data_IF_509227685649
#
_entry.id   IF_509227685649
#
_cell.length_a   1.000
_cell.length_b   1.000
_cell.length_c   1.000
_cell.angle_alpha   90.00
_cell.angle_beta   90.00
_cell.angle_gamma   90.00
#
_symmetry.space_group_name_H-M   'P 1'
#
loop_
_entity.id
_entity.type
_entity.pdbx_description
1 polymer ?
#
# COMPACT_ATOMS: atom_id res chain seq x y z
N UNK A 1 20.59 36.87 -7.61
CA UNK A 1 19.77 37.74 -8.62
C UNK A 1 19.77 37.94 -10.09
N UNK A 2 21.05 38.63 -10.79
CA UNK A 2 21.08 38.22 -12.07
C UNK A 2 21.46 37.35 -12.93
N UNK A 3 21.73 36.24 -12.35
CA UNK A 3 21.50 34.45 -12.87
C UNK A 3 19.81 34.55 -13.36
N UNK A 4 18.97 34.40 -12.39
CA UNK A 4 18.00 34.30 -12.63
C UNK A 4 17.10 35.43 -13.28
N UNK A 5 17.25 36.49 -13.31
CA UNK A 5 16.84 37.12 -14.18
C UNK A 5 17.02 37.08 -15.54
N UNK A 6 18.30 36.68 -15.94
CA UNK A 6 18.48 36.04 -17.70
C UNK A 6 18.30 34.58 -17.56
N UNK A 7 18.16 33.64 -16.69
CA UNK A 7 17.68 32.56 -16.55
C UNK A 7 15.98 32.76 -17.02
N UNK A 8 15.05 33.41 -16.70
CA UNK A 8 13.91 33.55 -16.79
C UNK A 8 13.74 33.96 -18.30
N UNK A 9 14.33 35.05 -18.85
CA UNK A 9 14.33 35.88 -20.16
C UNK A 9 14.93 35.00 -21.17
N UNK A 10 15.87 34.05 -20.94
CA UNK A 10 16.12 33.12 -21.62
C UNK A 10 15.14 31.86 -22.22
N UNK A 11 14.51 31.78 -21.01
CA UNK A 11 13.24 30.79 -20.92
C UNK A 11 12.07 31.06 -21.75
N UNK A 12 11.91 32.34 -21.76
CA UNK A 12 10.37 33.31 -22.37
C UNK A 12 10.96 33.25 -23.94
N UNK A 13 12.26 33.34 -24.13
CA UNK A 13 12.62 33.44 -25.72
C UNK A 13 12.48 32.17 -26.24
N UNK A 14 12.18 31.10 -25.84
CA UNK A 14 12.52 29.71 -26.44
C UNK A 14 11.38 28.80 -26.04
N UNK A 15 10.15 29.74 -25.93
CA UNK A 15 8.53 28.82 -25.30
C UNK A 15 8.34 27.74 -25.84
N UNK A 16 8.51 26.97 -27.40
CA UNK A 16 8.28 25.54 -27.58
C UNK A 16 8.62 24.78 -26.82
N UNK A 17 9.97 25.07 -26.92
CA UNK A 17 11.04 24.24 -26.52
C UNK A 17 10.80 23.95 -24.99
N UNK A 18 10.60 24.80 -24.39
CA UNK A 18 10.42 24.56 -22.74
C UNK A 18 9.12 24.03 -22.12
N UNK A 19 8.47 24.31 -23.38
CA UNK A 19 6.73 23.77 -22.36
C UNK A 19 6.77 22.11 -22.75
N UNK A 20 7.52 21.71 -23.98
CA UNK A 20 7.62 20.03 -24.12
C UNK A 20 8.66 19.61 -22.88
N UNK A 21 9.70 20.52 -22.38
CA UNK A 21 10.48 19.88 -21.65
C UNK A 21 9.47 20.13 -20.07
N UNK A 22 8.69 20.72 -19.84
CA UNK A 22 7.95 21.11 -18.40
C UNK A 22 6.77 19.92 -18.48
N UNK A 23 6.08 20.00 -19.34
CA UNK A 23 5.21 18.59 -19.77
C UNK A 23 5.58 17.32 -19.93
N UNK A 24 6.97 17.27 -20.52
CA UNK A 24 7.42 15.92 -20.41
C UNK A 24 7.90 15.28 -19.29
N UNK A 25 8.66 16.49 -18.16
CA UNK A 25 9.49 16.22 -16.76
C UNK A 25 7.93 15.80 -15.92
N UNK A 26 6.75 16.51 -16.14
CA UNK A 26 5.48 16.86 -15.25
C UNK A 26 4.71 15.40 -15.06
N UNK A 27 4.84 15.19 -16.42
CA UNK A 27 4.06 13.62 -16.66
C UNK A 27 5.12 12.37 -16.11
N UNK A 28 6.11 12.20 -16.52
CA UNK A 28 7.02 11.34 -15.82
C UNK A 28 7.21 11.88 -13.89
N UNK A 29 7.44 12.76 -13.75
CA UNK A 29 7.12 12.75 -12.20
C UNK A 29 5.78 12.81 -11.59
N UNK A 30 4.97 12.98 -12.34
CA UNK A 30 3.88 12.79 -12.09
C UNK A 30 3.92 10.95 -11.23
N UNK A 31 4.01 10.11 -12.20
CA UNK A 31 4.00 8.86 -12.65
C UNK A 31 4.40 8.31 -11.56
N UNK A 32 6.06 8.75 -11.74
CA UNK A 32 7.53 8.60 -10.75
C UNK A 32 6.70 8.54 -9.22
N UNK A 33 6.61 9.58 -8.97
CA UNK A 33 6.10 10.02 -7.71
C UNK A 33 4.86 8.90 -7.21
N UNK A 34 4.02 9.10 -7.82
CA UNK A 34 2.42 8.29 -7.83
C UNK A 34 3.32 6.52 -7.22
N UNK A 35 4.21 6.27 -8.33
CA UNK A 35 4.67 4.88 -7.93
C UNK A 35 5.40 4.27 -6.73
N UNK A 36 6.18 5.01 -7.23
CA UNK A 36 7.40 5.48 -5.79
C UNK A 36 6.45 5.37 -4.51
N UNK A 37 5.70 6.15 -3.91
CA UNK A 37 5.19 6.73 -2.93
C UNK A 37 4.20 5.19 -2.64
N UNK A 38 3.48 4.64 -3.53
CA UNK A 38 2.82 3.52 -3.71
C UNK A 38 3.89 2.35 -3.42
N UNK A 39 4.79 2.08 -3.77
CA UNK A 39 5.61 0.85 -3.34
C UNK A 39 6.54 1.53 -1.53
N UNK A 40 6.11 2.44 -1.39
CA UNK A 40 6.90 3.06 -0.47
C UNK A 40 5.40 2.55 0.82
N UNK A 41 4.43 3.08 0.61
CA UNK A 41 3.27 2.25 1.44
C UNK A 41 2.96 1.03 1.36
N UNK A 42 2.99 0.02 0.31
CA UNK A 42 3.08 -1.42 0.41
C UNK A 42 4.04 -1.85 1.13
N UNK A 43 5.19 -1.49 0.85
CA UNK A 43 6.62 -1.93 2.18
C UNK A 43 6.41 -1.90 3.70
N UNK A 44 5.39 -0.51 3.85
CA UNK A 44 5.23 0.03 5.25
C UNK A 44 3.97 -0.27 5.70
N UNK A 45 3.57 -1.75 4.60
CA UNK A 45 2.44 -2.18 5.20
C UNK A 45 1.85 -2.70 6.66
N UNK A 46 1.29 -2.40 7.82
CA UNK A 46 1.19 -3.22 9.21
C UNK A 46 2.58 -2.53 10.44
N UNK A 47 2.99 -1.60 9.48
CA UNK A 47 4.20 -0.88 10.32
C UNK A 47 3.80 0.22 11.23
N UNK A 48 2.29 0.48 11.45
CA UNK A 48 1.64 1.41 11.90
C UNK A 48 1.70 1.41 13.44
N UNK A 49 1.31 0.29 14.14
CA UNK A 49 1.15 -0.38 14.93
C UNK A 49 2.87 -0.15 16.24
N UNK A 50 2.22 0.31 17.77
CA UNK A 50 3.48 0.62 18.59
C UNK A 50 4.17 -0.91 18.64
N UNK A 51 5.41 -0.76 18.27
CA UNK A 51 6.07 -2.24 18.80
C UNK A 51 5.49 -3.21 17.27
N UNK A 52 5.46 -2.92 16.30
CA UNK A 52 4.41 -3.88 15.48
C UNK A 52 5.51 -5.21 14.88
N UNK A 53 7.15 -4.80 15.34
CA UNK A 53 7.81 -6.04 15.20
C UNK A 53 7.42 -7.27 16.43
N UNK A 54 6.70 -6.83 17.30
CA UNK A 54 6.53 -7.99 18.48
C UNK A 54 4.85 -8.66 18.17
N UNK A 55 4.23 -8.56 17.07
CA UNK A 55 2.90 -8.51 16.33
C UNK A 55 3.59 -9.91 15.35
N UNK A 56 2.43 -10.94 15.54
CA UNK A 56 2.33 -12.08 14.92
C UNK A 56 1.12 -12.87 14.76
N UNK A 57 0.90 -13.22 13.22
CA UNK A 57 -0.49 -13.95 12.88
C UNK A 57 -0.19 -15.23 12.88
N UNK A 58 -1.02 -16.13 13.16
CA UNK A 58 -1.40 -17.39 13.57
C UNK A 58 -1.51 -18.16 11.96
N UNK A 59 -1.28 -19.21 11.12
CA UNK A 59 -1.45 -19.74 9.98
C UNK A 59 -1.15 -20.95 10.00
N UNK A 60 -2.09 -21.79 9.32
CA UNK A 60 -1.90 -22.75 9.08
C UNK A 60 -1.64 -23.72 6.89
N UNK A 61 -0.71 -24.32 6.99
CA UNK A 61 -0.13 -24.81 6.03
C UNK A 61 -1.18 -26.36 5.91
N UNK A 62 -2.02 -26.34 5.02
CA UNK A 62 -3.15 -27.07 5.17
C UNK A 62 -2.85 -28.37 3.38
N UNK A 63 -1.93 -29.77 3.73
CA UNK A 63 -1.84 -30.42 2.99
C UNK A 63 -2.57 -31.93 2.99
N UNK A 64 -2.90 -31.93 1.74
CA UNK A 64 -3.82 -33.30 1.27
C UNK A 64 -2.51 -34.61 1.35
N UNK A 65 -2.58 -35.52 2.25
CA UNK A 65 -1.87 -36.21 2.77
C UNK A 65 -1.44 -37.38 1.33
N UNK A 66 -2.52 -37.52 0.72
CA UNK A 66 -2.71 -38.47 -0.27
C UNK A 66 -2.37 -37.78 -1.77
N UNK A 67 -2.75 -36.74 -1.54
CA UNK A 67 -2.10 -36.58 -3.30
C UNK A 67 -1.07 -35.03 -3.13
N UNK A 68 -0.64 -35.04 -2.13
CA UNK A 68 0.51 -34.04 -1.81
C UNK A 68 -0.06 -32.41 -2.09
N UNK A 69 -1.52 -32.25 -2.00
CA UNK A 69 -1.63 -31.19 -2.95
C UNK A 69 -1.81 -30.02 -1.54
N UNK A 70 -1.34 -28.66 -1.45
CA UNK A 70 -1.45 -27.55 -0.17
C UNK A 70 -2.13 -26.35 -1.32
N UNK A 71 -3.84 -26.58 0.37
CA UNK A 71 -4.12 -25.24 -0.02
C UNK A 71 -3.99 -24.03 0.85
N UNK A 72 -4.13 -23.25 -0.07
CA UNK A 72 -3.32 -21.38 0.40
C UNK A 72 -4.23 -20.64 0.58
N UNK A 73 -4.39 -19.41 1.11
CA UNK A 73 -4.96 -18.22 0.63
C UNK A 73 -4.06 -17.23 -0.29
N UNK A 74 -4.40 -16.34 -1.06
CA UNK A 74 -4.00 -15.52 -1.70
C UNK A 74 -2.90 -15.82 -2.46
N UNK A 75 -2.81 -17.01 -2.95
CA UNK A 75 -1.51 -17.48 -3.79
C UNK A 75 -0.56 -18.00 -2.75
N UNK A 76 -0.48 -18.14 -1.59
CA UNK A 76 0.65 -18.50 -0.94
C UNK A 76 0.09 -19.71 -0.41
N UNK A 77 1.01 -20.74 -0.01
CA UNK A 77 1.23 -22.09 0.54
C UNK A 77 0.55 -22.36 2.02
N UNK A 78 -0.17 -21.47 2.71
CA UNK A 78 -1.03 -21.00 3.86
C UNK A 78 -2.03 -20.55 3.96
N UNK A 79 -2.96 -20.71 4.99
CA UNK A 79 -3.89 -20.65 5.01
C UNK A 79 -3.96 -18.98 6.29
N UNK A 80 -4.22 -18.38 6.52
CA UNK A 80 -4.35 -17.54 7.80
C UNK A 80 -5.71 -17.61 8.89
N UNK A 81 -6.69 -18.25 8.29
CA UNK A 81 -7.54 -18.39 8.87
C UNK A 81 -7.22 -19.60 9.82
N UNK A 82 -8.36 -19.40 11.27
CA UNK A 82 -8.04 -20.83 11.94
C UNK A 82 -9.37 -20.90 12.73
N UNK A 83 -9.57 -21.82 13.85
CA UNK A 83 -10.72 -21.46 14.86
C UNK A 83 -10.42 -20.76 15.53
N UNK A 84 -11.91 -20.38 16.00
CA UNK A 84 -12.00 -19.01 17.00
C UNK A 84 -11.07 -19.12 18.32
N UNK A 85 -10.97 -20.06 19.16
CA UNK A 85 -10.40 -20.55 20.56
C UNK A 85 -8.69 -20.42 20.48
N UNK A 86 -8.28 -20.35 19.47
CA UNK A 86 -6.82 -20.37 19.03
C UNK A 86 -6.58 -19.48 19.92
N UNK A 87 -6.69 -18.13 19.74
CA UNK A 87 -5.74 -17.08 20.56
C UNK A 87 -6.06 -17.41 22.22
N UNK A 88 -6.68 -17.74 22.64
CA UNK A 88 -7.17 -17.96 23.79
C UNK A 88 -5.75 -19.27 24.17
N UNK A 89 -6.12 -20.34 23.51
CA UNK A 89 -5.33 -21.64 23.77
C UNK A 89 -3.77 -21.07 23.37
N UNK A 90 -3.27 -20.45 22.92
CA UNK A 90 -2.38 -19.80 22.65
C UNK A 90 -1.57 -19.31 23.60
N UNK A 91 -2.32 -18.18 24.26
CA UNK A 91 -2.48 -17.38 24.99
C UNK A 91 -2.12 -18.15 26.62
N UNK A 92 -2.86 -18.67 27.03
CA UNK A 92 -3.12 -19.94 28.35
C UNK A 92 -2.17 -20.62 28.48
N UNK A 93 -1.47 -21.22 27.21
CA UNK A 93 -0.40 -22.47 26.74
C UNK A 93 1.30 -21.45 26.89
N UNK A 94 0.87 -20.54 26.89
CA UNK A 94 2.53 -19.52 26.38
C UNK A 94 2.33 -18.41 26.98
N UNK A 95 2.12 -18.43 28.31
CA UNK A 95 1.91 -16.86 28.73
C UNK A 95 3.71 -16.56 29.26
N UNK A 96 4.40 -16.54 29.07
CA UNK A 96 6.14 -16.62 29.37
C UNK A 96 6.59 -15.84 28.16
N UNK A 97 5.62 -16.11 26.89
CA UNK A 97 6.27 -15.63 25.32
C UNK A 97 4.87 -14.77 25.01
N UNK A 98 4.07 -14.97 25.44
CA UNK A 98 2.76 -14.31 24.57
C UNK A 98 2.04 -13.07 25.64
N UNK A 99 1.77 -11.81 26.09
CA UNK A 99 1.04 -11.33 26.44
C UNK A 99 -0.23 -10.94 26.16
N UNK A 100 -0.60 -10.58 24.89
CA UNK A 100 -2.01 -10.79 24.38
C UNK A 100 -2.37 -11.63 22.91
N UNK A 101 -3.67 -12.54 22.80
CA UNK A 101 -3.74 -12.57 21.83
C UNK A 101 -5.76 -12.25 21.37
N UNK A 102 -5.42 -12.16 20.29
CA UNK A 102 -6.89 -11.80 19.98
C UNK A 102 -7.74 -12.60 19.10
N UNK A 103 -8.65 -12.92 18.59
CA UNK A 103 -9.49 -13.55 17.70
C UNK A 103 -10.32 -12.55 16.94
N UNK A 104 -10.21 -12.41 16.06
CA UNK A 104 -11.28 -11.69 14.79
C UNK A 104 -11.18 -12.43 13.83
N UNK A 105 -13.36 -12.03 13.94
CA UNK A 105 -13.43 -12.24 12.54
C UNK A 105 -14.24 -11.30 11.62
N UNK A 106 -13.45 -11.73 10.21
CA UNK A 106 -13.74 -11.02 8.97
C UNK A 106 -14.97 -10.50 9.07
N UNK A 107 -15.55 -9.66 7.99
CA UNK A 107 -16.57 -8.66 8.15
C UNK A 107 -17.17 -9.78 6.88
N UNK A 108 -18.94 -9.38 7.60
CA UNK A 108 -19.79 -10.22 6.80
C UNK A 108 -20.57 -8.62 6.09
N UNK A 109 -20.85 -9.28 5.36
CA UNK A 109 -21.94 -8.09 4.59
C UNK A 109 -23.33 -8.16 5.02
N UNK A 110 -23.62 -7.17 5.59
CA UNK A 110 -24.39 -6.35 6.32
C UNK A 110 -25.06 -4.73 6.18
N UNK A 111 -26.05 -4.49 5.69
CA UNK A 111 -26.57 -3.58 5.43
C UNK A 111 -26.50 -2.70 6.77
N UNK A 112 -26.22 -1.86 6.98
CA UNK A 112 -25.28 -0.79 8.56
C UNK A 112 -26.58 0.12 8.35
N UNK A 113 -27.82 0.51 9.45
CA UNK A 113 -28.02 1.67 9.56
C UNK A 113 -27.83 2.47 11.02
N UNK A 114 -28.08 3.56 10.71
CA UNK A 114 -28.16 4.73 11.83
C UNK A 114 -29.39 5.39 11.88
N UNK A 115 -30.91 5.04 13.05
CA UNK A 115 -31.89 5.42 12.33
C UNK A 115 -32.50 4.68 11.61
N UNK A 116 -33.23 5.46 10.77
CA UNK A 116 -33.61 4.86 8.89
C UNK A 116 -33.11 4.92 7.60
N UNK A 117 -31.92 5.84 8.00
CA UNK A 117 -30.54 6.29 7.03
C UNK A 117 -29.44 4.69 6.75
N UNK A 118 -29.76 4.28 5.57
CA UNK A 118 -28.18 3.04 5.18
C UNK A 118 -27.14 3.71 5.24
N UNK A 119 -25.96 3.12 5.80
CA UNK A 119 -24.66 4.13 5.80
C UNK A 119 -24.24 3.06 4.66
N UNK A 120 -23.95 3.47 3.47
CA UNK A 120 -23.01 3.22 2.24
C UNK A 120 -21.50 2.73 2.93
N UNK A 121 -21.09 1.98 2.10
CA UNK A 121 -19.64 1.45 2.18
C UNK A 121 -19.09 1.80 3.44
N UNK A 122 -19.56 0.80 4.67
CA UNK A 122 -19.01 0.33 5.71
C UNK A 122 -18.51 -0.82 6.29
N UNK A 123 -17.56 -0.93 6.43
CA UNK A 123 -16.44 -1.68 6.67
C UNK A 123 -16.85 -2.00 8.35
N UNK A 124 -16.82 -3.25 8.32
CA UNK A 124 -16.38 -3.25 9.98
C UNK A 124 -15.93 -5.26 10.42
N UNK A 125 -15.64 -5.26 11.32
CA UNK A 125 -15.23 -6.78 11.82
C UNK A 125 -15.88 -7.24 13.03
N UNK A 126 -15.65 -8.18 13.27
CA UNK A 126 -16.18 -8.81 15.23
C UNK A 126 -14.64 -9.25 15.77
N UNK A 127 -14.41 -8.80 16.91
CA UNK A 127 -12.95 -8.82 17.48
C UNK A 127 -13.68 -8.80 18.47
N UNK A 128 -12.38 -10.13 19.76
CA UNK A 128 -13.03 -10.12 21.25
C UNK A 128 -12.26 -9.09 22.10
N UNK A 129 -12.00 -8.90 23.42
CA UNK A 129 -11.91 -8.47 24.47
C UNK A 129 -10.31 -7.30 24.41
N UNK A 130 -9.36 -8.71 23.60
CA UNK A 130 -8.08 -8.22 23.77
C UNK A 130 -7.70 -7.42 22.59
N UNK A 131 -8.67 -7.52 21.66
CA UNK A 131 -8.01 -6.46 20.33
C UNK A 131 -7.25 -5.14 20.31
N UNK A 132 -8.23 -4.50 21.12
CA UNK A 132 -6.95 -3.30 21.69
C UNK A 132 -5.87 -3.45 22.12
N UNK A 133 -5.53 -4.26 23.07
CA UNK A 133 -4.16 -4.11 23.71
C UNK A 133 -3.33 -5.09 22.85
N UNK A 134 -3.85 -6.07 21.94
CA UNK A 134 -3.32 -6.78 20.55
C UNK A 134 -2.37 -5.84 19.85
N UNK A 135 -3.23 -4.75 19.39
CA UNK A 135 -2.26 -3.87 18.33
C UNK A 135 -2.07 -2.26 18.71
N UNK A 136 -2.22 -2.18 20.21
CA UNK A 136 -1.56 -1.08 20.84
C UNK A 136 -2.18 0.14 20.03
N UNK A 137 -3.92 -0.13 20.01
CA UNK A 137 -4.75 0.86 19.17
C UNK A 137 -5.62 1.84 20.61
N UNK A 138 -4.94 3.43 20.85
CA UNK A 138 -5.68 3.97 21.44
C UNK A 138 -7.60 4.01 21.67
N UNK A 139 -7.95 4.06 23.06
CA UNK A 139 -9.16 4.38 22.46
C UNK A 139 -9.59 5.89 23.41
N UNK A 140 -9.68 6.94 22.33
CA UNK A 140 -10.57 8.41 22.90
C UNK A 140 -11.35 8.39 23.62
N UNK A 141 -12.54 7.74 23.43
CA UNK A 141 -13.81 7.63 24.96
C UNK A 141 -14.29 6.13 24.76
N UNK A 142 -15.04 6.21 26.14
CA UNK A 142 -15.83 4.54 26.27
C UNK A 142 -14.46 3.91 27.03
N UNK A 143 -14.94 2.55 27.61
CA UNK A 143 -14.30 1.53 28.48
C UNK A 143 -14.15 0.55 27.23
N UNK A 144 -12.72 0.19 27.34
CA UNK A 144 -12.21 -0.97 26.83
C UNK A 144 -12.96 -2.36 27.08
N UNK A 145 -13.28 -2.27 28.42
CA UNK A 145 -13.96 -3.44 29.31
C UNK A 145 -15.49 -3.69 28.53
N UNK A 146 -15.97 -2.66 27.76
CA UNK A 146 -17.12 -2.91 27.16
C UNK A 146 -17.08 -3.84 26.19
N UNK A 147 -15.92 -3.89 25.72
CA UNK A 147 -16.05 -4.52 24.41
C UNK A 147 -16.47 -6.17 24.68
N UNK A 148 -16.77 -6.75 25.80
CA UNK A 148 -17.03 -8.20 26.21
C UNK A 148 -18.67 -8.20 26.37
N UNK A 149 -19.05 -7.09 26.32
CA UNK A 149 -20.69 -6.90 26.21
C UNK A 149 -21.44 -7.27 25.05
N UNK A 150 -22.55 -8.30 24.61
CA UNK A 150 -22.83 -8.76 23.60
C UNK A 150 -23.88 -7.27 22.56
N UNK A 151 -23.65 -7.28 21.35
CA UNK A 151 -23.95 -5.89 20.49
C UNK A 151 -23.37 -4.65 21.08
N UNK A 152 -21.85 -5.20 21.33
CA UNK A 152 -21.13 -3.57 21.86
C UNK A 152 -20.55 -3.14 20.54
N UNK A 153 -20.27 -1.83 20.07
CA UNK A 153 -19.52 -1.40 18.79
C UNK A 153 -18.86 0.13 19.46
N UNK A 154 -17.69 -0.20 19.14
CA UNK A 154 -16.61 0.63 19.17
C UNK A 154 -16.23 1.42 17.57
N UNK A 155 -16.32 2.64 17.57
CA UNK A 155 -16.17 3.59 16.10
C UNK A 155 -14.92 3.90 16.29
N UNK A 156 -14.68 3.91 14.97
CA UNK A 156 -12.88 4.54 14.53
C UNK A 156 -13.55 6.22 14.74
N UNK A 157 -12.77 7.33 15.04
CA UNK A 157 -12.47 8.52 15.12
C UNK A 157 -13.03 9.71 13.89
N UNK A 158 -12.82 8.81 12.64
CA UNK A 158 -13.40 9.38 11.34
C UNK A 158 -14.68 9.10 11.05
N UNK A 159 -15.12 7.86 11.24
CA UNK A 159 -16.57 7.83 11.24
C UNK A 159 -17.46 8.58 12.20
N UNK A 160 -17.22 8.43 13.56
CA UNK A 160 -17.65 9.22 14.62
C UNK A 160 -17.76 10.47 14.09
N UNK A 161 -16.71 11.12 13.47
CA UNK A 161 -16.77 11.97 12.76
C UNK A 161 -18.16 12.99 11.36
N UNK A 162 -17.65 11.74 10.68
CA UNK A 162 -18.68 11.77 9.58
C UNK A 162 -19.77 11.48 9.79
N UNK A 163 -20.08 10.51 10.37
CA UNK A 163 -21.90 10.48 10.81
C UNK A 163 -22.34 11.05 11.91
N UNK A 164 -21.88 11.57 13.12
CA UNK A 164 -22.42 12.44 14.14
C UNK A 164 -21.66 13.55 13.88
N UNK A 165 -20.87 14.21 13.57
CA UNK A 165 -20.51 15.44 13.61
C UNK A 165 -19.86 15.64 14.71
N UNK A 166 -20.93 16.72 15.27
CA UNK A 166 -20.42 17.19 16.72
C UNK A 166 -20.86 16.79 17.60
N UNK A 167 -21.96 15.83 17.69
CA UNK A 167 -22.40 14.74 18.87
C UNK A 167 -21.76 13.54 19.19
N UNK A 168 -22.15 13.17 20.42
CA UNK A 168 -21.38 12.20 21.15
C UNK A 168 -22.02 10.65 20.53
N UNK A 169 -21.19 10.41 19.86
CA UNK A 169 -21.84 9.05 19.31
C UNK A 169 -21.89 7.79 20.18
N UNK A 170 -21.25 8.25 21.19
CA UNK A 170 -21.51 6.86 22.45
C UNK A 170 -22.88 6.55 23.29
N UNK A 171 -23.31 5.99 23.58
CA UNK A 171 -25.30 5.57 23.43
C UNK A 171 -25.72 5.47 22.48
N UNK A 172 -25.48 5.39 21.34
CA UNK A 172 -25.99 5.67 19.97
C UNK A 172 -26.34 4.17 19.65
N UNK A 173 -27.37 4.15 18.84
CA UNK A 173 -27.47 2.36 18.47
C UNK A 173 -27.24 2.78 16.73
N UNK A 174 -26.69 1.55 16.42
CA UNK A 174 -26.26 1.15 14.91
C UNK A 174 -27.49 -0.54 14.89
N UNK A 175 -27.60 -0.70 13.60
CA UNK A 175 -29.03 -1.87 13.27
C UNK A 175 -27.66 -2.19 11.80
N UNK A 176 -27.94 -3.57 11.72
CA UNK A 176 -27.68 -4.32 10.69
C UNK A 176 -28.67 -4.99 10.14
N UNK A 177 -28.70 -4.99 9.30
CA UNK A 177 -30.64 -5.52 8.16
C UNK A 177 -31.45 -4.99 9.25
N UNK A 178 -31.83 -3.76 10.17
CA UNK A 178 -33.14 -3.71 10.49
C UNK A 178 -33.14 -4.54 11.49
N UNK A 179 -32.76 -5.77 11.71
CA UNK A 179 -32.50 -6.87 12.54
C UNK A 179 -31.71 -7.03 13.83
N UNK A 180 -30.34 -6.45 13.46
CA UNK A 180 -29.56 -6.57 15.15
C UNK A 180 -29.00 -5.18 15.69
N UNK A 181 -28.95 -5.15 16.60
CA UNK A 181 -29.03 -4.05 17.36
C UNK A 181 -27.60 -3.97 18.19
N UNK A 182 -26.54 -2.93 17.46
CA UNK A 182 -25.31 -2.25 17.98
C UNK A 182 -25.43 -1.22 19.31
N UNK A 183 -24.97 -1.15 20.05
CA UNK A 183 -24.91 0.19 20.69
C UNK A 183 -23.71 0.26 21.13
N UNK A 184 -22.55 1.68 20.29
CA UNK A 184 -21.95 2.24 20.41
C UNK A 184 -21.14 2.91 21.91
N UNK A 185 -20.42 1.88 22.48
CA UNK A 185 -19.80 2.16 23.41
C UNK A 185 -18.61 3.01 24.05
N UNK A 186 -17.88 3.12 22.66
CA UNK A 186 -16.54 3.81 22.91
C UNK A 186 -16.13 4.32 21.20
N UNK A 187 -15.07 5.13 21.42
CA UNK A 187 -14.45 5.81 19.68
C UNK A 187 -12.79 5.49 20.54
N UNK A 188 -12.41 4.87 19.44
CA UNK A 188 -10.75 4.83 19.20
C UNK A 188 -10.29 5.76 18.13
N UNK A 189 -9.00 5.89 18.34
CA UNK A 189 -8.11 6.62 17.45
C UNK A 189 -7.71 5.99 15.76
N UNK A 190 -8.13 7.01 14.88
CA UNK A 190 -8.48 6.29 13.23
C UNK A 190 -6.85 5.23 13.38
N UNK A 191 -6.79 4.42 12.47
CA UNK A 191 -5.69 3.73 12.18
C UNK A 191 -5.11 3.98 10.36
N UNK A 192 -4.28 4.03 9.77
CA UNK A 192 -3.57 4.61 9.03
C UNK A 192 -4.09 3.24 7.69
N UNK A 193 -4.27 3.60 6.71
CA UNK A 193 -5.04 2.65 5.85
C UNK A 193 -3.33 1.57 4.96
N UNK A 194 -2.50 1.41 5.52
CA UNK A 194 -1.56 0.86 5.50
C UNK A 194 -1.88 -0.58 6.13
N UNK A 195 -2.84 -1.23 6.65
CA UNK A 195 -3.10 -2.21 7.58
C UNK A 195 -4.46 -2.68 6.93
N UNK A 196 -4.49 -4.23 7.24
CA UNK A 196 -5.65 -4.95 7.08
C UNK A 196 -6.43 -4.71 7.71
N UNK A 197 -6.60 -3.79 9.21
CA UNK A 197 -7.50 -3.52 9.93
C UNK A 197 -8.11 -2.19 9.50
N UNK A 198 -8.11 -1.69 8.94
CA UNK A 198 -8.78 -0.61 8.31
C UNK A 198 -10.33 -0.01 8.23
N UNK A 199 -10.63 -0.82 9.25
CA UNK A 199 -12.67 -0.92 9.49
C UNK A 199 -13.00 0.45 10.16
N UNK A 200 -14.32 1.23 9.91
CA UNK A 200 -14.73 1.82 10.47
C UNK A 200 -15.39 1.61 12.01
N UNK A 201 -15.65 0.65 12.38
CA UNK A 201 -15.90 0.33 13.64
C UNK A 201 -16.01 -1.30 13.60
N UNK A 202 -15.67 -1.63 15.05
CA UNK A 202 -15.16 -3.03 15.52
C UNK A 202 -16.48 -3.12 16.06
N UNK A 203 -17.09 -4.78 16.49
CA UNK A 203 -18.54 -5.05 16.98
C UNK A 203 -17.82 -6.03 17.92
N UNK A 204 -18.22 -6.25 19.29
CA UNK A 204 -18.12 -7.63 19.95
C UNK A 204 -18.40 -8.97 19.19
N UNK A 205 -17.43 -9.90 19.95
CA UNK A 205 -17.79 -11.04 18.99
C UNK A 205 -18.27 -11.90 19.67
N UNK A 206 -18.63 -11.73 21.15
CA UNK A 206 -19.38 -12.13 22.38
C UNK A 206 -20.78 -12.29 22.05
N UNK A 207 -21.65 -13.82 22.34
CA UNK A 207 -22.94 -13.67 22.31
C UNK A 207 -23.67 -13.43 23.62
N UNK A 208 -25.10 -13.53 24.29
CA UNK A 208 -25.52 -13.23 25.31
C UNK A 208 -24.89 -14.18 26.42
N UNK A 209 -24.64 -15.38 26.01
CA UNK A 209 -23.63 -16.09 27.19
C UNK A 209 -22.36 -16.29 27.52
N UNK A 210 -21.91 -15.40 27.23
CA UNK A 210 -20.37 -14.86 27.64
C UNK A 210 -18.98 -15.39 26.69
N UNK A 211 -19.98 -16.55 25.71
CA UNK A 211 -18.94 -17.13 24.55
C UNK A 211 -19.23 -16.53 23.37
N UNK A 212 -18.36 -16.86 22.22
CA UNK A 212 -18.12 -16.84 20.78
C UNK A 212 -19.85 -17.34 20.43
N UNK A 213 -20.46 -16.85 19.09
CA UNK A 213 -21.24 -17.08 18.80
C UNK A 213 -21.03 -18.66 18.39
N UNK A 214 -22.68 -19.33 18.76
CA UNK A 214 -22.66 -20.74 18.17
C UNK A 214 -21.63 -21.48 17.31
N UNK A 215 -21.07 -22.50 17.23
CA UNK A 215 -20.48 -22.92 15.81
C UNK A 215 -19.11 -22.46 15.79
N UNK A 216 -18.37 -21.70 16.61
CA UNK A 216 -17.32 -20.96 16.79
C UNK A 216 -16.03 -21.58 17.57
N UNK A 217 -16.29 -22.94 17.59
CA UNK A 217 -15.39 -23.52 18.82
C UNK A 217 -14.22 -24.48 18.00
N UNK A 218 -13.60 -25.37 18.24
CA UNK A 218 -12.69 -26.08 17.74
C UNK A 218 -13.22 -27.00 16.75
N UNK A 219 -14.59 -27.99 16.74
CA UNK A 219 -15.32 -28.22 15.96
C UNK A 219 -15.93 -27.13 14.65
N UNK A 220 -16.41 -25.91 15.03
CA UNK A 220 -16.76 -25.13 14.04
C UNK A 220 -16.17 -24.46 13.42
N UNK A 221 -16.20 -23.42 12.04
CA UNK A 221 -15.82 -22.92 11.32
C UNK A 221 -14.28 -22.46 11.54
N UNK A 222 -13.03 -22.62 10.71
CA UNK A 222 -11.43 -22.18 10.57
C UNK A 222 -11.77 -20.56 10.58
N UNK A 223 -12.59 -19.62 10.44
CA UNK A 223 -12.74 -18.52 9.70
C UNK A 223 -12.21 -16.96 10.08
N UNK A 224 -11.41 -17.60 11.19
CA UNK A 224 -10.92 -16.66 12.32
C UNK A 224 -9.57 -16.10 11.85
N UNK A 225 -8.94 -15.28 12.59
CA UNK A 225 -7.84 -14.74 12.12
C UNK A 225 -7.39 -14.53 13.63
N UNK A 226 -6.24 -15.26 14.30
CA UNK A 226 -5.37 -15.25 15.49
C UNK A 226 -4.21 -13.88 15.67
N UNK A 227 -4.28 -12.76 16.42
CA UNK A 227 -3.40 -12.11 16.29
C UNK A 227 -2.68 -12.64 17.62
N UNK A 228 -1.52 -12.28 17.46
CA UNK A 228 -0.22 -11.89 19.16
C UNK A 228 0.46 -11.02 18.93
N UNK A 229 0.15 -10.86 20.37
CA UNK A 229 1.57 -9.96 20.56
C UNK A 229 2.29 -10.53 21.75
N UNK A 230 3.67 -10.79 21.21
CA UNK A 230 4.47 -11.77 22.28
C UNK A 230 5.22 -10.39 23.32
N UNK A 231 5.80 -11.04 24.17
CA UNK A 231 6.08 -10.09 25.05
C UNK A 231 7.86 -9.86 24.41
N UNK A 232 8.23 -10.36 23.89
CA UNK A 232 9.86 -9.86 22.80
C UNK A 232 9.39 -10.82 21.36
N UNK A 233 10.08 -9.58 20.54
CA UNK A 233 10.67 -10.12 18.96
C UNK A 233 11.14 -11.70 19.39
N UNK A 234 12.24 -11.71 19.98
CA UNK A 234 12.97 -13.13 20.39
C UNK A 234 12.08 -14.29 20.69
N UNK A 235 10.90 -14.01 20.97
CA UNK A 235 9.89 -15.07 21.40
C UNK A 235 9.22 -15.81 20.55
N UNK A 236 9.06 -15.20 18.80
CA UNK A 236 8.62 -15.53 17.90
C UNK A 236 9.27 -16.49 17.33
N UNK A 237 10.34 -17.36 17.09
CA UNK A 237 10.91 -18.95 17.54
C UNK A 237 10.27 -19.80 18.24
N UNK A 238 10.45 -19.35 19.45
CA UNK A 238 9.39 -20.47 20.74
C UNK A 238 8.41 -20.52 20.40
N UNK A 239 7.48 -19.85 20.27
CA UNK A 239 6.19 -19.52 19.82
C UNK A 239 5.96 -20.60 18.68
N UNK A 240 6.68 -20.27 17.69
CA UNK A 240 6.67 -20.84 16.43
C UNK A 240 6.82 -22.26 16.12
N UNK A 241 7.73 -23.03 17.12
CA UNK A 241 8.17 -24.43 17.59
C UNK A 241 7.10 -25.14 18.21
N UNK A 242 6.49 -24.66 18.96
CA UNK A 242 5.58 -25.29 20.17
C UNK A 242 3.84 -24.52 19.69
N UNK A 243 3.30 -23.69 18.85
CA UNK A 243 2.34 -23.24 18.37
C UNK A 243 1.48 -24.96 17.68
N UNK A 244 2.01 -25.89 17.15
CA UNK A 244 1.35 -27.23 16.56
C UNK A 244 1.33 -28.09 18.04
N UNK A 245 1.84 -28.16 19.45
CA UNK A 245 2.19 -28.97 19.81
C UNK A 245 0.61 -28.36 20.96
N UNK A 246 0.61 -26.74 21.05
CA UNK A 246 -0.63 -26.13 21.65
C UNK A 246 -2.35 -26.63 21.01
N UNK A 247 -1.92 -26.33 19.64
CA UNK A 247 -3.68 -26.75 19.22
C UNK A 247 -3.68 -28.23 19.45
N UNK A 248 -2.79 -29.49 19.10
CA UNK A 248 -3.28 -30.70 19.19
C UNK A 248 -3.72 -31.17 20.83
N UNK A 249 -3.86 -30.49 21.11
CA UNK A 249 -4.28 -30.63 22.55
C UNK A 249 -5.68 -30.24 22.44
N UNK A 250 -6.13 -29.67 21.72
CA UNK A 250 -7.80 -28.97 21.57
C UNK A 250 -8.02 -29.76 20.49
N UNK A 251 -7.17 -30.20 19.56
CA UNK A 251 -8.30 -30.58 18.28
C UNK A 251 -7.75 -31.25 17.54
N UNK A 252 -7.90 -32.43 16.62
CA UNK A 252 -7.43 -33.19 16.13
C UNK A 252 -6.87 -32.33 14.90
N UNK A 253 -5.57 -32.60 14.17
CA UNK A 253 -4.64 -31.35 13.19
C UNK A 253 -4.50 -32.08 12.05
N UNK A 254 -5.27 -33.46 12.15
CA UNK A 254 -5.24 -34.11 10.53
C UNK A 254 -7.03 -34.76 10.52
N UNK A 255 -7.63 -34.42 9.30
CA UNK A 255 -9.27 -34.78 9.01
C UNK A 255 -8.96 -34.99 7.68
N UNK A 256 -9.74 -36.51 7.62
CA UNK A 256 -10.27 -36.79 5.96
C UNK A 256 -9.46 -36.82 5.10
N UNK A 257 -7.72 -36.97 5.21
CA UNK A 257 -6.35 -36.68 4.82
C UNK A 257 -5.85 -35.54 4.62
N UNK A 258 -6.12 -34.67 5.62
CA UNK A 258 -5.90 -33.15 5.26
C UNK A 258 -5.16 -32.79 6.64
N UNK A 259 -4.20 -32.82 6.74
CA UNK A 259 -2.95 -32.61 7.59
C UNK A 259 -3.06 -30.82 7.88
N UNK A 260 -3.05 -29.97 8.77
CA UNK A 260 -2.68 -28.84 9.16
C UNK A 260 -1.83 -28.61 9.96
N UNK A 261 -0.15 -27.81 9.51
CA UNK A 261 0.56 -27.71 9.84
C UNK A 261 1.12 -26.15 10.54
N UNK A 262 0.40 -25.79 11.80
CA UNK A 262 0.52 -24.11 12.28
C UNK A 262 1.64 -23.42 12.65
N UNK A 263 1.66 -22.46 12.33
CA UNK A 263 3.00 -21.90 12.36
C UNK A 263 2.39 -19.84 12.80
N UNK A 264 3.35 -19.22 13.12
CA UNK A 264 2.90 -17.68 13.01
C UNK A 264 4.17 -17.08 12.03
N UNK A 265 3.23 -15.60 11.39
CA UNK A 265 4.48 -15.11 10.97
C UNK A 265 4.27 -13.65 11.13
N UNK A 266 5.53 -12.74 11.67
CA UNK A 266 5.34 -11.63 11.59
C UNK A 266 4.77 -11.07 11.22
N UNK A 267 3.73 -10.13 11.69
CA UNK A 267 2.42 -9.30 10.88
C UNK A 267 3.04 -8.42 10.21
N UNK A 268 4.23 -7.91 10.11
CA UNK A 268 4.64 -6.94 8.97
C UNK A 268 5.24 -7.23 8.01
N UNK A 269 5.13 -9.12 7.99
CA UNK A 269 6.01 -9.62 6.88
C UNK A 269 4.49 -10.39 6.26
N UNK A 270 3.65 -10.50 6.37
CA UNK A 270 2.47 -10.90 6.13
C UNK A 270 1.65 -10.36 4.70
N UNK A 271 1.69 -8.97 5.03
CA UNK A 271 1.32 -8.30 3.36
C UNK A 271 2.23 -9.06 2.55
N UNK A 272 3.83 -8.80 2.45
CA UNK A 272 4.48 -8.81 1.56
C UNK A 272 4.76 -10.35 1.44
N UNK A 273 4.26 -11.19 2.29
CA UNK A 273 4.31 -13.42 1.80
C UNK A 273 3.08 -13.44 0.76
N UNK A 274 2.29 -12.57 -0.07
CA UNK A 274 1.44 -12.89 -0.79
C UNK A 274 2.60 -12.79 -2.13
N UNK A 275 2.29 -13.40 -3.02
CA UNK A 275 2.83 -13.59 -4.79
C UNK A 275 2.64 -12.31 -5.26
N UNK A 276 1.46 -12.12 -5.04
CA UNK A 276 0.39 -10.85 -6.03
C UNK A 276 0.90 -9.82 -5.62
N UNK A 277 1.55 -9.63 -4.22
CA UNK A 277 1.93 -8.06 -3.59
C UNK A 277 3.19 -7.78 -3.98
N UNK A 278 3.85 -8.99 -4.06
CA UNK A 278 5.52 -9.14 -4.68
C UNK A 278 5.27 -8.94 -5.94
N UNK A 279 4.73 -9.58 -6.73
CA UNK A 279 4.57 -9.07 -8.35
C UNK A 279 4.39 -8.01 -8.94
N UNK A 280 3.19 -7.40 -7.85
CA UNK A 280 3.07 -5.84 -7.91
C UNK A 280 4.06 -4.62 -8.02
N UNK A 281 5.05 -5.06 -6.76
CA UNK A 281 5.69 -4.10 -6.18
C UNK A 281 6.67 -4.31 -7.28
N UNK A 282 7.02 -5.33 -8.03
CA UNK A 282 8.40 -5.14 -8.80
C UNK A 282 7.85 -4.47 -10.20
N UNK A 283 6.41 -4.57 -10.69
CA UNK A 283 5.84 -4.46 -11.75
C UNK A 283 6.06 -2.53 -11.43
N UNK A 284 5.50 -2.15 -10.43
CA UNK A 284 5.67 -0.67 -9.86
C UNK A 284 7.37 0.15 -9.60
N UNK A 285 7.67 -0.94 -9.66
CA UNK A 285 8.86 -0.21 -9.62
C UNK A 285 9.55 -0.33 -10.68
N UNK A 286 9.55 -1.45 -12.04
CA UNK A 286 10.10 -1.59 -13.24
C UNK A 286 9.00 -0.13 -13.95
N UNK A 287 7.98 -0.16 -13.56
CA UNK A 287 7.30 0.83 -14.77
C UNK A 287 7.12 2.41 -14.32
N UNK A 288 7.60 2.38 -12.66
CA UNK A 288 8.23 3.71 -12.44
C UNK A 288 9.57 3.85 -12.79
N UNK A 289 10.41 3.10 -12.52
CA UNK A 289 11.87 3.45 -13.24
C UNK A 289 11.84 4.34 -14.47
N UNK A 290 11.22 2.80 -15.36
CA UNK A 290 11.51 3.05 -16.88
C UNK A 290 10.90 4.33 -17.20
N UNK A 291 9.01 4.94 -16.98
CA UNK A 291 8.50 5.92 -17.43
C UNK A 291 9.40 6.99 -16.88
N UNK A 292 9.98 7.11 -15.42
CA UNK A 292 11.20 8.16 -14.76
C UNK A 292 12.00 8.72 -15.80
N UNK A 293 13.00 7.47 -16.04
CA UNK A 293 13.77 7.34 -17.00
C UNK A 293 13.74 7.92 -18.36
N UNK A 294 12.88 7.18 -18.82
CA UNK A 294 12.50 8.13 -20.27
C UNK A 294 12.37 9.98 -20.46
N UNK A 295 11.92 9.90 -19.26
CA UNK A 295 10.95 11.96 -18.75
C UNK A 295 12.73 12.62 -18.80
N UNK A 296 13.74 11.70 -17.87
CA UNK A 296 14.97 12.18 -17.78
C UNK A 296 15.73 12.12 -19.05
N UNK A 297 15.84 11.49 -19.86
CA UNK A 297 16.10 11.08 -21.23
C UNK A 297 15.86 11.93 -22.25
N UNK A 298 14.09 12.46 -22.00
CA UNK A 298 13.90 13.02 -23.36
C UNK A 298 13.88 14.94 -22.74
N UNK A 299 14.13 14.95 -21.57
CA UNK A 299 14.59 16.37 -21.51
C UNK A 299 15.92 16.79 -21.91
N UNK A 300 17.50 15.55 -21.58
CA UNK A 300 18.35 15.55 -21.62
C UNK A 300 18.59 15.86 -23.33
N UNK A 301 17.40 15.05 -24.12
CA UNK A 301 17.63 14.88 -25.54
C UNK A 301 17.38 15.89 -26.40
N UNK A 302 16.46 16.82 -25.47
CA UNK A 302 16.37 18.13 -25.65
C UNK A 302 17.05 19.33 -25.15
N UNK A 303 17.34 18.95 -24.27
CA UNK A 303 18.74 19.95 -24.10
C UNK A 303 20.14 20.34 -24.52
N UNK A 304 20.43 19.49 -24.89
CA UNK A 304 21.37 18.88 -25.68
C UNK A 304 21.14 18.86 -27.40
N UNK A 305 19.72 18.69 -28.06
CA UNK A 305 19.48 19.28 -29.13
C UNK A 305 19.87 20.38 -29.53
N UNK A 306 19.44 21.75 -28.38
CA UNK A 306 19.89 22.64 -28.39
C UNK A 306 21.19 23.74 -28.03
N UNK A 307 22.18 22.56 -28.08
CA UNK A 307 23.56 23.06 -27.83
C UNK A 307 23.84 24.20 -28.46
N UNK A 308 23.32 24.00 -30.00
CA UNK A 308 24.33 24.22 -31.08
C UNK A 308 23.70 25.56 -31.04
N UNK A 309 22.73 26.29 -30.65
CA UNK A 309 22.01 27.53 -30.51
C UNK A 309 22.89 28.19 -29.56
N UNK A 310 22.66 27.50 -28.39
CA UNK A 310 23.29 27.84 -27.31
C UNK A 310 24.89 27.79 -26.69
N UNK A 311 25.42 27.65 -27.82
CA UNK A 311 27.18 27.58 -28.00
C UNK A 311 27.36 28.90 -28.07
N UNK A 312 26.81 29.19 -28.93
CA UNK A 312 27.17 30.79 -29.36
C UNK A 312 27.36 31.83 -28.01
N UNK A 313 26.28 31.50 -27.07
CA UNK A 313 25.78 32.43 -25.91
C UNK A 313 26.98 31.78 -24.66
N UNK A 314 27.10 30.99 -24.35
CA UNK A 314 28.13 30.05 -23.84
C UNK A 314 29.64 30.75 -23.92
N UNK A 315 30.15 30.47 -25.60
CA UNK A 315 31.49 31.20 -26.10
C UNK A 315 31.31 32.79 -25.80
N UNK A 316 30.74 33.85 -25.76
CA UNK A 316 30.26 35.38 -25.25
C UNK A 316 30.80 34.85 -24.23
N UNK A 317 30.06 34.64 -23.36
CA UNK A 317 30.08 34.24 -21.36
C UNK A 317 31.45 34.30 -21.42
N UNK A 318 31.97 33.00 -21.93
CA UNK A 318 33.45 32.85 -21.83
C UNK A 318 34.55 33.66 -21.97
N UNK A 319 34.43 34.16 -23.54
CA UNK A 319 35.20 35.43 -24.00
C UNK A 319 35.03 36.93 -22.70
N UNK A 320 34.02 36.58 -22.20
CA UNK A 320 33.79 38.36 -21.37
C UNK A 320 34.32 37.96 -20.07
N UNK A 321 35.02 36.40 -19.19
CA UNK A 321 35.73 35.88 -18.32
C UNK A 321 34.92 35.13 -17.41
N UNK A 322 33.72 34.30 -18.04
CA UNK A 322 33.27 33.54 -17.14
C UNK A 322 33.66 32.04 -16.94
N UNK A 323 34.02 31.53 -15.67
CA UNK A 323 34.22 30.37 -15.51
C UNK A 323 33.10 29.50 -15.88
N UNK A 324 33.70 28.24 -15.70
CA UNK A 324 32.84 26.90 -16.10
C UNK A 324 31.96 26.71 -15.23
N UNK A 325 32.47 26.95 -13.70
CA UNK A 325 31.34 26.55 -12.67
C UNK A 325 30.38 28.23 -12.94
N UNK A 326 30.38 29.11 -13.54
CA UNK A 326 29.47 29.77 -13.72
C UNK A 326 28.38 29.35 -14.63
N UNK A 327 29.21 29.01 -15.76
CA UNK A 327 28.31 28.08 -16.95
C UNK A 327 27.56 27.24 -16.20
N UNK A 328 27.88 26.49 -15.49
CA UNK A 328 27.62 24.82 -15.21
C UNK A 328 25.96 26.04 -13.94
N UNK A 329 26.36 26.50 -13.19
CA UNK A 329 25.27 27.02 -12.46
C UNK A 329 24.41 28.12 -12.86
N UNK A 330 24.40 28.07 -14.12
CA UNK A 330 23.74 28.96 -14.92
C UNK A 330 22.70 28.29 -15.54
N UNK A 331 23.28 26.97 -15.78
CA UNK A 331 22.38 26.11 -16.65
C UNK A 331 21.75 25.46 -15.29
N UNK A 332 22.17 25.01 -14.23
CA UNK A 332 21.58 24.45 -13.34
C UNK A 332 20.35 25.32 -12.76
N UNK A 333 20.33 26.48 -12.64
CA UNK A 333 19.78 27.50 -12.23
C UNK A 333 17.89 27.20 -13.41
N UNK A 334 18.61 27.23 -14.72
CA UNK A 334 17.66 27.13 -15.88
C UNK A 334 17.13 26.14 -15.78
N UNK A 335 17.58 24.85 -15.30
CA UNK A 335 16.85 23.59 -14.81
C UNK A 335 15.95 23.76 -13.69
N UNK A 336 16.54 24.42 -12.52
CA UNK A 336 15.71 24.41 -11.40
C UNK A 336 14.56 25.14 -11.30
N UNK A 337 14.32 25.89 -12.44
CA UNK A 337 12.94 26.57 -12.58
C UNK A 337 12.20 26.20 -13.41
N UNK A 338 12.42 25.06 -14.50
CA UNK A 338 11.63 24.44 -15.20
C UNK A 338 11.59 22.93 -14.35
N UNK A 339 12.31 22.45 -13.47
CA UNK A 339 11.68 21.50 -12.79
C UNK A 339 10.50 22.19 -11.30
N UNK A 340 10.66 23.39 -11.04
CA UNK A 340 10.35 23.72 -10.06
C UNK A 340 8.63 24.19 -10.76
N UNK A 341 8.42 24.41 -12.54
CA UNK A 341 7.20 24.47 -12.75
C UNK A 341 6.35 22.78 -13.71
N UNK A 342 7.41 21.84 -13.75
CA UNK A 342 7.04 20.44 -13.50
C UNK A 342 6.44 20.03 -12.70
N UNK A 343 7.17 20.27 -11.25
CA UNK A 343 6.29 19.64 -9.65
C UNK A 343 5.32 20.84 -9.87
N UNK A 344 5.06 22.04 -9.98
CA UNK A 344 3.79 22.54 -9.77
C UNK A 344 2.30 22.26 -11.03
N UNK A 345 2.76 21.82 -12.49
CA UNK A 345 2.10 21.19 -13.20
C UNK A 345 2.01 19.43 -12.46
N UNK A 346 2.88 18.86 -12.10
CA UNK A 346 2.52 17.70 -11.68
C UNK A 346 1.42 17.54 -9.93
N UNK A 347 1.67 18.49 -9.06
CA UNK A 347 0.62 18.85 -8.00
C UNK A 347 -0.81 18.84 -9.32
N UNK A 348 -1.16 19.83 -9.88
CA UNK A 348 -2.24 20.16 -10.67
C UNK A 348 -2.92 18.65 -11.39
N UNK A 349 -1.83 17.80 -12.51
CA UNK A 349 -2.23 17.40 -12.67
C UNK A 349 -2.97 15.90 -11.76
N UNK A 350 -2.29 15.86 -10.68
CA UNK A 350 -2.25 14.62 -9.33
C UNK A 350 -3.96 15.09 -8.96
N UNK A 351 -3.89 16.45 -8.41
CA UNK A 351 -4.96 17.03 -7.67
C UNK A 351 -6.51 16.92 -9.09
N UNK A 352 -6.11 16.99 -9.98
CA UNK A 352 -7.18 17.17 -10.77
C UNK A 352 -7.71 15.41 -11.50
N UNK A 353 -6.97 14.19 -11.50
CA UNK A 353 -7.04 12.98 -11.48
C UNK A 353 -7.25 12.40 -10.16
N UNK A 354 -7.54 13.22 -9.08
CA UNK A 354 -7.26 11.99 -7.71
C UNK A 354 -8.65 10.92 -7.89
N UNK A 355 -9.38 11.23 -8.03
CA UNK A 355 -10.58 10.02 -8.08
C UNK A 355 -10.06 8.72 -8.85
N UNK A 356 -9.65 9.10 -10.35
CA UNK A 356 -8.81 8.06 -10.87
C UNK A 356 -7.90 7.62 -10.34
N UNK A 357 -7.05 8.32 -9.98
CA UNK A 357 -5.82 7.77 -9.58
C UNK A 357 -6.38 6.45 -8.14
N UNK A 358 -7.21 7.07 -7.02
CA UNK A 358 -7.65 6.60 -5.86
C UNK A 358 -8.29 5.51 -6.49
N UNK A 359 -8.85 5.49 -7.51
CA UNK A 359 -9.71 4.18 -7.96
C UNK A 359 -8.57 3.17 -8.35
N UNK A 360 -7.64 3.90 -9.42
CA UNK A 360 -6.61 3.04 -9.80
C UNK A 360 -5.71 2.08 -9.05
N UNK A 361 -5.36 2.82 -7.88
CA UNK A 361 -4.54 2.53 -7.35
C UNK A 361 -5.20 1.77 -5.50
N UNK A 362 -6.06 1.71 -5.65
CA UNK A 362 -7.11 1.52 -4.39
C UNK A 362 -6.54 1.91 -3.23
N UNK A 363 -6.27 3.57 -2.94
CA UNK A 363 -5.78 4.16 -2.14
C UNK A 363 -5.73 5.46 -2.10
N UNK A 364 -6.32 6.01 -0.64
CA UNK A 364 -7.10 7.25 -0.81
C UNK A 364 -5.03 7.97 -0.96
N UNK A 365 -5.44 9.10 -1.50
CA UNK A 365 -3.87 9.75 -2.19
C UNK A 365 -3.58 10.29 -0.78
N UNK A 366 -4.60 10.76 0.55
CA UNK A 366 -3.69 10.80 1.66
C UNK A 366 -3.05 10.25 2.57
N UNK A 367 -3.13 9.15 2.08
CA UNK A 367 -2.14 7.92 2.74
C UNK A 367 -0.67 7.81 1.97
N UNK A 368 -0.93 7.92 0.64
CA UNK A 368 0.45 7.94 -0.17
C UNK A 368 1.70 9.07 0.63
N UNK A 369 0.79 10.26 0.93
CA UNK A 369 1.43 11.47 1.46
C UNK A 369 1.40 11.82 3.04
N UNK A 370 1.60 11.11 3.72
CA UNK A 370 2.02 11.38 4.62
C UNK A 370 3.64 12.25 5.09
N UNK A 371 3.48 12.36 6.39
CA UNK A 371 4.78 13.04 6.57
C UNK A 371 6.04 12.04 6.63
N UNK A 372 5.55 10.68 6.78
CA UNK A 372 6.39 9.56 6.96
C UNK A 372 6.69 9.44 5.66
N UNK A 373 5.79 9.41 4.70
CA UNK A 373 6.55 9.20 2.94
C UNK A 373 6.94 10.51 2.70
N UNK A 374 6.67 11.72 2.57
CA UNK A 374 7.14 13.04 2.12
C UNK A 374 9.03 13.02 1.48
N UNK A 375 9.23 12.14 2.16
CA UNK A 375 10.84 12.09 1.66
C UNK A 375 10.96 11.20 0.19
N UNK A 376 9.95 10.61 -0.07
CA UNK A 376 9.56 10.25 -1.24
C UNK A 376 9.81 10.83 -2.74
N UNK A 377 8.55 11.88 -2.59
CA UNK A 377 8.38 13.09 -3.39
C UNK A 377 9.38 13.80 -3.83
N UNK A 378 9.92 14.05 -2.44
CA UNK A 378 11.51 15.14 -2.63
C UNK A 378 12.47 14.57 -2.91
N UNK A 379 12.97 13.18 -2.70
CA UNK A 379 13.61 12.55 -3.11
C UNK A 379 13.94 12.29 -5.06
N UNK A 380 12.83 11.91 -5.25
CA UNK A 380 12.26 11.84 -6.49
C UNK A 380 12.54 13.02 -7.53
N UNK A 381 12.19 14.56 -6.95
CA UNK A 381 12.20 15.38 -7.63
C UNK A 381 13.92 16.07 -7.56
N UNK A 382 14.63 15.56 -6.30
CA UNK A 382 16.15 15.92 -6.32
C UNK A 382 16.85 14.93 -7.21
N UNK A 383 16.56 13.67 -6.90
CA UNK A 383 17.06 12.92 -8.14
C UNK A 383 16.95 13.14 -9.55
N UNK A 384 16.18 13.86 -10.06
CA UNK A 384 15.70 14.45 -11.53
C UNK A 384 16.11 15.78 -11.68
N UNK A 385 16.26 16.62 -10.68
CA UNK A 385 17.28 17.20 -10.80
C UNK A 385 18.29 17.67 -10.91
N UNK A 386 19.28 16.40 -10.56
CA UNK A 386 20.75 16.30 -10.49
C UNK A 386 20.74 15.47 -11.67
N UNK A 387 20.07 14.42 -12.25
CA UNK A 387 20.01 14.20 -13.53
C UNK A 387 19.99 14.97 -14.62
N UNK A 388 18.53 15.44 -14.79
CA UNK A 388 18.71 16.69 -15.76
C UNK A 388 19.46 17.31 -15.73
N UNK A 389 19.61 18.18 -15.00
CA UNK A 389 20.64 19.51 -14.56
C UNK A 389 22.28 19.13 -14.93
N UNK A 390 22.26 17.88 -14.13
CA UNK A 390 23.79 17.79 -13.59
C UNK A 390 24.84 17.61 -15.02
N UNK A 391 24.13 16.78 -15.95
CA UNK A 391 24.57 15.94 -16.75
C UNK A 391 24.68 16.80 -17.93
N UNK A 392 23.77 17.40 -18.69
CA UNK A 392 24.24 18.82 -19.55
C UNK A 392 24.85 19.69 -18.97
N UNK A 393 24.65 20.10 -18.12
CA UNK A 393 25.47 21.49 -17.21
C UNK A 393 27.08 20.99 -17.27
N UNK A 394 27.13 19.92 -17.18
CA UNK A 394 28.55 19.47 -17.58
C UNK A 394 29.04 19.46 -18.62
N UNK A 395 28.27 18.79 -19.74
CA UNK A 395 28.34 18.92 -21.16
C UNK A 395 28.76 20.06 -21.45
N UNK A 396 27.83 21.12 -21.25
CA UNK A 396 27.76 22.64 -21.37
C UNK A 396 28.94 23.15 -20.71
N UNK A 397 29.42 23.47 -19.79
CA UNK A 397 30.22 23.83 -19.15
C UNK A 397 31.37 23.64 -19.70
N UNK A 398 31.79 22.11 -20.21
CA UNK A 398 33.16 21.84 -20.76
C UNK A 398 33.26 22.06 -22.39
N UNK A 399 32.61 23.14 -23.29
CA UNK A 399 32.69 23.22 -24.61
C UNK A 399 33.72 24.18 -24.67
N UNK A 400 35.05 24.14 -24.89
CA UNK A 400 36.47 24.88 -25.48
C UNK A 400 35.45 25.99 -26.32
N UNK A 401 36.13 27.52 -26.02
CA UNK A 401 35.83 28.92 -26.60
C UNK A 401 36.11 28.27 -28.29
N UNK A 402 37.37 27.76 -28.40
CA UNK A 402 37.60 27.71 -29.95
C UNK A 402 36.93 26.55 -31.17
N UNK A 403 35.83 25.80 -30.40
CA UNK A 403 34.82 25.25 -30.90
C UNK A 403 33.40 26.00 -31.10
N UNK A 404 33.14 26.98 -30.87
CA UNK A 404 32.14 27.93 -30.68
C UNK A 404 32.37 28.63 -31.66
N UNK A 405 33.33 29.21 -32.51
CA UNK A 405 33.68 29.99 -33.82
C UNK A 405 33.58 28.90 -34.68
N UNK A 406 34.29 27.94 -34.83
CA UNK A 406 33.95 26.81 -36.13
C UNK A 406 32.83 26.47 -35.81
N UNK A 407 32.47 26.25 -36.85
CA UNK A 407 30.80 26.13 -37.14
C UNK A 407 30.56 24.17 -35.81
N UNK A 408 30.25 24.34 -34.77
CA UNK A 408 29.84 23.38 -34.11
C UNK A 408 29.10 22.23 -35.15
N UNK A 409 29.83 21.88 -35.60
CA UNK A 409 29.07 20.30 -36.36
C UNK A 409 29.22 19.37 -35.67
N UNK A 410 28.13 18.59 -35.05
CA UNK A 410 27.91 17.83 -33.96
C UNK A 410 28.94 16.39 -34.35
N UNK A 411 29.90 16.06 -34.30
CA UNK A 411 30.93 15.53 -34.36
C UNK A 411 30.33 13.73 -33.98
N UNK A 412 29.74 13.44 -33.90
CA UNK A 412 28.95 11.62 -33.70
C UNK A 412 27.72 11.74 -33.81
N UNK A 413 26.85 11.39 -34.77
CA UNK A 413 25.53 11.18 -35.02
C UNK A 413 25.03 9.76 -34.26
N UNK A 414 26.36 9.12 -33.35
CA UNK A 414 26.00 7.53 -33.49
C UNK A 414 25.21 7.92 -32.00
N UNK A 415 25.55 8.66 -30.74
CA UNK A 415 25.33 8.76 -29.44
C UNK A 415 23.51 9.08 -29.25
N UNK A 416 23.40 9.98 -30.27
CA UNK A 416 21.83 10.27 -30.47
C UNK A 416 21.10 9.12 -30.72
N UNK A 417 21.31 8.61 -31.70
CA UNK A 417 21.07 6.85 -32.09
C UNK A 417 20.86 6.24 -30.79
N UNK A 418 21.78 6.09 -30.40
CA UNK A 418 21.83 5.01 -29.26
C UNK A 418 20.73 5.43 -27.87
N UNK A 419 20.43 6.80 -27.59
CA UNK A 419 19.84 7.45 -26.83
C UNK A 419 18.60 7.26 -27.33
N UNK A 420 18.24 7.32 -28.43
CA UNK A 420 16.94 7.17 -28.87
C UNK A 420 16.62 5.48 -28.86
N UNK A 421 17.38 4.75 -29.17
CA UNK A 421 17.35 3.10 -29.44
C UNK A 421 17.14 2.81 -27.73
N UNK A 422 17.60 2.67 -26.60
CA UNK A 422 17.81 2.91 -25.33
C UNK A 422 16.51 3.38 -24.73
N UNK A 423 15.76 4.77 -25.27
CA UNK A 423 14.36 5.01 -25.32
C UNK A 423 13.52 4.19 -25.68
N UNK A 424 13.15 3.91 -27.00
CA UNK A 424 12.21 3.51 -27.32
C UNK A 424 12.25 1.54 -26.95
N UNK A 425 13.87 1.04 -26.38
CA UNK A 425 13.91 -0.45 -26.06
C UNK A 425 13.29 -0.45 -24.48
N UNK A 426 13.44 0.52 -23.93
CA UNK A 426 12.35 1.15 -22.44
C UNK A 426 11.63 1.37 -22.65
N UNK A 427 10.54 1.75 -23.96
CA UNK A 427 8.96 2.03 -23.67
C UNK A 427 8.38 0.43 -24.08
N UNK A 428 8.84 -0.14 -25.00
CA UNK A 428 9.09 -1.52 -25.43
C UNK A 428 8.89 -2.77 -24.60
N UNK A 429 10.01 -2.29 -23.52
CA UNK A 429 9.63 -3.53 -22.63
C UNK A 429 8.65 -2.84 -21.43
N UNK A 430 7.91 -1.32 -21.27
CA UNK A 430 7.20 -1.71 -20.42
C UNK A 430 5.27 -2.14 -20.92
N UNK A 431 5.73 -2.24 -22.41
CA UNK A 431 4.46 -2.36 -22.80
C UNK A 431 3.89 -3.88 -22.71
N UNK A 432 4.23 -5.10 -22.36
CA UNK A 432 3.99 -6.36 -21.98
C UNK A 432 3.53 -6.15 -20.20
N UNK A 433 4.51 -5.23 -19.51
CA UNK A 433 4.08 -5.01 -18.02
C UNK A 433 2.62 -4.50 -18.22
N UNK A 434 2.44 -3.20 -18.75
CA UNK A 434 1.20 -2.75 -18.35
C UNK A 434 0.33 -3.39 -18.53
N UNK A 435 0.33 -4.31 -19.73
CA UNK A 435 -0.83 -5.63 -20.22
C UNK A 435 -0.99 -6.60 -19.14
N UNK A 436 0.14 -7.02 -18.71
CA UNK A 436 -0.33 -7.95 -17.67
C UNK A 436 -0.96 -7.09 -16.32
N UNK A 437 -0.84 -5.93 -15.76
CA UNK A 437 -0.98 -5.51 -14.84
C UNK A 437 -2.46 -5.35 -14.52
N UNK A 438 -3.27 -5.02 -16.23
CA UNK A 438 -4.52 -4.84 -16.09
C UNK A 438 -4.98 -6.18 -16.18
N UNK A 439 -4.48 -7.33 -17.18
CA UNK A 439 -4.96 -8.36 -16.73
C UNK A 439 -4.80 -9.23 -15.16
N UNK A 440 -4.35 -8.91 -14.52
CA UNK A 440 -3.76 -9.63 -13.09
C UNK A 440 -5.01 -8.72 -12.58
N UNK A 441 -5.30 -7.52 -12.90
CA UNK A 441 -6.41 -6.64 -12.22
C UNK A 441 -8.10 -7.22 -12.41
N UNK A 442 -8.04 -7.38 -13.55
CA UNK A 442 -9.63 -8.30 -14.36
C UNK A 442 -9.45 -9.15 -13.46
N UNK A 443 -8.77 -10.29 -13.31
CA UNK A 443 -8.46 -11.91 -13.05
C UNK A 443 -8.70 -11.60 -11.22
N UNK A 444 -8.21 -10.84 -10.48
CA UNK A 444 -8.51 -10.52 -9.35
C UNK A 444 -10.39 -10.23 -8.96
N UNK A 445 -10.51 -9.18 -9.37
CA UNK A 445 -11.92 -8.83 -9.82
C UNK A 445 -12.82 -10.39 -9.63
N UNK A 446 -12.61 -10.61 -10.89
CA UNK A 446 -13.48 -12.02 -11.01
C UNK A 446 -13.10 -13.12 -10.04
N UNK A 447 -12.01 -13.17 -9.59
CA UNK A 447 -12.01 -14.37 -8.24
C UNK A 447 -12.09 -14.07 -6.38
N UNK A 448 -12.37 -12.24 -6.83
CA UNK A 448 -13.36 -12.03 -5.72
C UNK A 448 -15.00 -12.30 -6.04
N UNK A 449 -15.39 -12.19 -7.23
CA UNK A 449 -16.86 -12.48 -7.07
C UNK A 449 -17.30 -14.14 -7.14
N UNK A 450 -15.92 -14.79 -7.27
CA UNK A 450 -16.10 -16.22 -7.29
C UNK A 450 -16.05 -16.95 -5.74
N UNK A 451 -15.30 -15.98 -4.66
CA UNK A 451 -15.01 -16.35 -3.17
C UNK A 451 -16.98 -16.10 -2.81
N UNK A 452 -17.55 -15.33 -3.09
CA UNK A 452 -18.56 -14.84 -2.25
C UNK A 452 -19.80 -15.85 -2.86
N UNK A 453 -19.56 -16.70 -3.99
CA UNK A 453 -20.17 -17.72 -4.87
C UNK A 453 -19.56 -19.05 -4.06
N UNK A 454 -18.40 -19.26 -3.97
CA UNK A 454 -17.63 -20.42 -2.96
C UNK A 454 -18.53 -20.42 -1.50
N UNK A 455 -18.68 -19.45 -0.52
CA UNK A 455 -18.64 -19.44 0.46
C UNK A 455 -19.97 -19.83 0.88
N UNK A 456 -20.95 -19.17 -0.33
CA UNK A 456 -22.80 -20.21 -0.63
C UNK A 456 -23.17 -21.31 -0.74
N UNK A 457 -21.90 -21.53 -1.83
CA UNK A 457 -22.06 -22.75 -2.02
C UNK A 457 -21.79 -24.07 -0.92
N UNK A 458 -20.56 -23.34 -0.17
CA UNK A 458 -19.94 -24.18 1.35
C UNK A 458 -20.68 -24.15 2.53
N UNK A 459 -21.60 -22.94 2.49
CA UNK A 459 -22.58 -23.55 3.30
C UNK A 459 -24.07 -24.09 3.21
N UNK A 460 -24.32 -23.94 1.73
CA UNK A 460 -25.66 -25.07 1.12
C UNK A 460 -25.01 -26.23 1.76
N UNK A 461 -23.91 -26.48 1.01
CA UNK A 461 -23.62 -28.60 1.21
C UNK A 461 -22.91 -28.26 2.81
N UNK A 462 -22.75 -27.67 3.51
CA UNK A 462 -23.26 -27.93 5.04
C UNK A 462 -24.46 -28.36 5.60
N UNK A 463 -25.21 -27.42 5.22
CA UNK A 463 -26.99 -27.25 5.48
C UNK A 463 -27.48 -28.62 5.06
N UNK A 464 -26.81 -28.92 3.51
CA UNK A 464 -27.06 -30.16 3.21
C UNK A 464 -26.88 -31.61 3.67
N UNK A 465 -25.72 -31.29 3.96
CA UNK A 465 -24.79 -32.84 4.94
C UNK A 465 -25.75 -32.56 6.46
N UNK A 466 -25.93 -31.63 7.01
CA UNK A 466 -26.75 -31.58 8.36
C UNK A 466 -28.21 -32.16 7.97
N UNK A 467 -28.84 -32.23 7.03
CA UNK A 467 -29.88 -32.06 6.83
C UNK A 467 -30.48 -34.07 6.30
N UNK A 468 -29.59 -34.25 5.81
CA UNK A 468 -29.40 -35.88 5.83
C UNK A 468 -28.67 -36.31 7.01
N UNK A 469 -27.57 -36.25 8.08
CA UNK A 469 -27.82 -36.61 9.19
C UNK A 469 -29.02 -36.82 10.24
N UNK A 470 -29.53 -36.04 9.83
CA UNK A 470 -31.11 -35.88 10.86
C UNK A 470 -32.04 -36.82 10.51
N UNK A 471 -31.92 -37.28 8.98
CA UNK A 471 -33.19 -38.17 8.51
C UNK A 471 -32.70 -39.36 8.40
N UNK A 472 -31.54 -39.86 9.05
CA UNK A 472 -30.78 -41.50 9.49
C UNK A 472 -30.69 -41.66 10.48
#
# INVERSE_FOLDING_TARGET
MRQIYYSIRTLLRERGSNLIRVISLSLGLTIGILLFSQIVFELSYENCYPEAERLAMVRAQITNLSTGEIMGDDGTNYDYTVFAPTANAVAESMPEEVEYASCVLPEREYNIYYEEKLLSDVDYIYVDSCFFQVFGIPLLKGNLKDLIIPGSVFVSERFARETFADEDPVGKILSADKQNTFTIRGVYKDVPENTMLTHDFVVSIYNNNGGYQAGNGWNGNDVFYTFLRLRRESDMDKVNDNIQRVIEKYTETTIDDWKMDYSIIPLVKRHLDSPDVQKRLVIYGFLGFAIFFVAIMNYMLISIATLSRRAKSVGVHKCSGASSTNIFSMFLAETGILVILSVLLSFLLIFNAREMIEDLLSVRLSSLFTWGTLWVPLLTILVLFVLAGGIPGRLFSRIPVTQVFRRYTDGKKGWKRSLLFVQFTGVFCTWPVAGYTIAVRTSDESRYGNRCNRVDRSGELASERKSRAYKG
#
